data_IF_385546359732
#
_entry.id   IF_385546359732
#
_cell.length_a   1.000
_cell.length_b   1.000
_cell.length_c   1.000
_cell.angle_alpha   90.00
_cell.angle_beta   90.00
_cell.angle_gamma   90.00
#
_symmetry.space_group_name_H-M   'P 1'
#
loop_
_entity.id
_entity.type
_entity.pdbx_description
1 polymer ?
#
# COMPACT_ATOMS: atom_id res chain seq x y z
N UNK A 1 6.98 -18.83 19.05
CA UNK A 1 7.97 -19.02 18.04
C UNK A 1 6.95 -19.62 16.50
N UNK A 2 7.58 -19.32 14.68
CA UNK A 2 6.86 -19.40 13.83
C UNK A 2 6.30 -20.63 13.38
N UNK A 3 5.12 -20.45 13.00
CA UNK A 3 4.38 -21.33 11.78
C UNK A 3 4.97 -22.24 10.86
N UNK A 4 4.71 -22.79 10.54
CA UNK A 4 5.26 -23.99 9.33
C UNK A 4 5.46 -23.42 8.14
N UNK A 5 4.02 -23.00 8.04
CA UNK A 5 3.50 -21.80 6.80
C UNK A 5 3.97 -20.65 6.81
N UNK A 6 5.00 -20.35 8.01
CA UNK A 6 5.63 -19.50 7.40
C UNK A 6 6.95 -19.94 6.74
N UNK A 7 7.74 -20.90 7.51
CA UNK A 7 8.96 -21.87 6.74
C UNK A 7 8.71 -21.81 5.59
N UNK A 8 7.52 -22.11 4.82
CA UNK A 8 7.23 -22.71 3.54
C UNK A 8 7.15 -21.60 2.78
N UNK A 9 6.12 -20.34 3.17
CA UNK A 9 6.42 -19.19 2.73
C UNK A 9 7.93 -18.26 2.34
N UNK A 10 8.52 -18.21 3.34
CA UNK A 10 9.51 -17.82 3.70
C UNK A 10 10.80 -18.86 2.67
N UNK A 11 10.47 -19.53 2.58
CA UNK A 11 11.41 -20.57 1.34
C UNK A 11 11.24 -20.34 0.27
N UNK A 12 9.61 -20.63 -0.49
CA UNK A 12 9.03 -19.95 -1.91
C UNK A 12 9.88 -18.34 -1.81
N UNK A 13 9.71 -17.96 -1.13
CA UNK A 13 9.80 -16.35 -1.43
C UNK A 13 11.78 -16.41 -1.79
N UNK A 14 12.47 -16.64 -1.19
CA UNK A 14 13.87 -16.97 -1.35
C UNK A 14 14.25 -17.71 -2.90
N UNK A 15 13.31 -19.06 -3.06
CA UNK A 15 13.80 -20.09 -3.81
C UNK A 15 13.05 -18.96 -5.42
N UNK A 16 11.86 -18.10 -5.55
CA UNK A 16 12.09 -17.33 -6.31
C UNK A 16 12.52 -16.49 -6.40
N UNK A 17 13.77 -16.07 -5.53
CA UNK A 17 14.97 -14.90 -5.83
C UNK A 17 14.03 -13.27 -5.83
N UNK A 18 13.25 -13.06 -5.01
CA UNK A 18 12.66 -11.98 -4.97
C UNK A 18 13.35 -10.80 -4.56
N UNK A 19 13.98 -10.80 -3.26
CA UNK A 19 15.03 -9.93 -3.32
C UNK A 19 15.97 -9.47 -3.80
N UNK A 20 16.75 -10.81 -4.96
CA UNK A 20 17.67 -10.74 -5.64
C UNK A 20 17.23 -9.94 -6.85
N UNK A 21 16.02 -9.82 -7.35
CA UNK A 21 15.12 -9.52 -8.54
C UNK A 21 15.19 -8.04 -7.85
N UNK A 22 14.48 -7.50 -6.80
CA UNK A 22 14.43 -6.18 -6.79
C UNK A 22 15.65 -5.59 -6.03
N UNK A 23 16.83 -6.40 -6.12
CA UNK A 23 18.30 -5.91 -5.73
C UNK A 23 19.00 -4.96 -7.30
N UNK A 24 18.59 -5.17 -8.30
CA UNK A 24 18.86 -4.60 -9.79
C UNK A 24 19.08 -2.87 -9.52
N UNK A 25 20.15 -2.50 -9.94
CA UNK A 25 20.22 -1.24 -9.85
C UNK A 25 21.17 -0.80 -11.29
N UNK A 26 20.02 -0.49 -12.32
CA UNK A 26 18.63 0.20 -12.27
C UNK A 26 17.88 -1.13 -11.94
N UNK A 27 16.71 -1.18 -11.21
CA UNK A 27 15.92 -2.07 -10.77
C UNK A 27 15.14 -2.46 -12.52
N UNK A 28 14.71 -3.69 -12.35
CA UNK A 28 14.07 -4.47 -13.74
C UNK A 28 13.03 -4.55 -13.65
N UNK A 29 12.54 -3.02 -14.22
CA UNK A 29 10.88 -2.90 -13.93
C UNK A 29 9.94 -4.20 -15.21
N UNK A 30 10.79 -4.47 -16.00
CA UNK A 30 10.29 -4.56 -17.48
C UNK A 30 9.86 -6.17 -16.55
N UNK A 31 10.80 -7.09 -16.26
CA UNK A 31 10.57 -7.70 -15.72
C UNK A 31 9.69 -8.40 -14.43
N UNK A 32 9.50 -7.12 -13.66
CA UNK A 32 8.64 -7.42 -12.29
C UNK A 32 6.81 -7.28 -13.12
N UNK A 33 7.05 -6.28 -13.99
CA UNK A 33 5.69 -6.09 -14.98
C UNK A 33 4.89 -7.00 -15.94
N UNK A 34 6.13 -8.19 -15.92
CA UNK A 34 5.23 -9.81 -16.38
C UNK A 34 4.54 -10.57 -15.49
N UNK A 35 4.19 -10.16 -13.92
CA UNK A 35 3.01 -10.29 -13.07
C UNK A 35 1.76 -9.29 -12.93
N UNK A 36 1.82 -8.33 -13.92
CA UNK A 36 1.07 -7.31 -13.93
C UNK A 36 -0.04 -7.85 -14.06
N UNK A 37 -1.39 -7.58 -13.75
CA UNK A 37 -3.13 -7.98 -13.78
C UNK A 37 -3.65 -6.55 -14.00
N UNK A 38 -4.16 -6.67 -15.22
CA UNK A 38 -4.78 -5.24 -15.23
C UNK A 38 -6.36 -5.84 -15.26
N UNK A 39 -6.83 -7.03 -15.37
CA UNK A 39 -7.95 -7.45 -15.16
C UNK A 39 -8.22 -8.91 -14.15
N UNK A 40 -9.01 -8.79 -13.21
CA UNK A 40 -9.15 -9.79 -12.23
C UNK A 40 -10.00 -11.02 -13.22
N UNK A 41 -9.18 -12.41 -12.89
CA UNK A 41 -10.19 -13.99 -13.34
C UNK A 41 -11.26 -14.01 -12.76
N UNK A 42 -12.30 -13.81 -13.36
CA UNK A 42 -13.68 -14.14 -12.84
C UNK A 42 -13.90 -15.49 -12.38
N UNK A 43 -12.25 -16.59 -12.83
CA UNK A 43 -12.87 -18.19 -11.89
C UNK A 43 -12.79 -17.96 -10.35
N UNK A 44 -11.79 -16.79 -9.67
CA UNK A 44 -12.27 -17.32 -8.26
C UNK A 44 -12.71 -16.04 -7.30
N UNK A 45 -13.71 -15.55 -8.26
CA UNK A 45 -14.62 -14.24 -7.72
C UNK A 45 -16.22 -14.35 -7.67
N UNK A 46 -17.05 -15.60 -7.99
CA UNK A 46 -18.39 -16.02 -8.07
C UNK A 46 -19.15 -15.31 -7.50
N UNK A 47 -18.92 -14.77 -6.18
CA UNK A 47 -19.60 -14.14 -5.18
C UNK A 47 -19.34 -12.48 -5.17
N UNK A 48 -18.59 -11.88 -6.30
CA UNK A 48 -18.36 -10.75 -6.70
C UNK A 48 -18.77 -10.35 -7.84
N UNK A 49 -18.95 -8.60 -8.06
CA UNK A 49 -18.88 -8.04 -9.84
C UNK A 49 -17.67 -7.28 -9.57
N UNK A 50 -17.34 -6.56 -10.64
CA UNK A 50 -16.07 -5.83 -11.47
C UNK A 50 -16.95 -4.99 -12.18
N UNK A 51 -16.73 -3.65 -12.25
CA UNK A 51 -17.01 -2.47 -12.60
C UNK A 51 -15.73 -1.85 -13.13
N UNK A 52 -14.91 -1.34 -13.79
CA UNK A 52 -13.87 -0.72 -14.63
C UNK A 52 -14.03 0.26 -15.28
N UNK A 53 -13.39 1.63 -15.24
CA UNK A 53 -14.08 2.78 -15.85
C UNK A 53 -12.18 3.44 -15.98
N UNK A 54 -12.32 4.63 -16.29
CA UNK A 54 -10.79 5.55 -16.31
C UNK A 54 -11.00 7.12 -15.57
N UNK A 55 -10.33 7.07 -14.94
CA UNK A 55 -9.87 8.80 -14.50
C UNK A 55 -8.62 8.90 -15.00
N UNK A 56 -8.92 10.33 -15.46
CA UNK A 56 -7.29 10.42 -16.08
C UNK A 56 -6.68 9.55 -17.17
N UNK A 57 -5.32 9.16 -16.56
CA UNK A 57 -4.31 8.21 -16.78
C UNK A 57 -4.61 7.11 -15.73
N UNK A 58 -5.36 6.58 -15.00
CA UNK A 58 -5.98 5.83 -13.82
C UNK A 58 -6.86 5.00 -14.10
N UNK A 59 -6.43 3.23 -14.47
CA UNK A 59 -7.72 2.68 -14.27
C UNK A 59 -8.50 2.43 -12.76
N UNK A 60 -9.47 2.57 -12.52
CA UNK A 60 -9.94 2.27 -11.49
C UNK A 60 -11.15 1.27 -11.53
N UNK A 61 -10.65 -0.25 -10.76
CA UNK A 61 -12.19 -0.70 -10.78
C UNK A 61 -12.66 -1.21 -9.59
N UNK A 62 -13.45 -1.03 -9.61
CA UNK A 62 -15.10 -1.28 -8.38
C UNK A 62 -14.73 -2.65 -7.90
N UNK A 63 -14.93 -2.87 -7.10
CA UNK A 63 -15.01 -4.22 -6.41
C UNK A 63 -16.08 -4.54 -5.76
N UNK A 64 -17.05 -5.51 -6.11
CA UNK A 64 -18.42 -4.94 -4.35
C UNK A 64 -18.73 -6.78 -4.70
N UNK A 65 -19.81 -6.84 -3.36
CA UNK A 65 -20.27 -7.67 -3.48
C UNK A 65 -21.86 -8.05 -3.65
N UNK A 66 -22.44 -9.32 -4.39
CA UNK A 66 -23.23 -9.00 -5.03
C UNK A 66 -24.89 -8.87 -3.84
N UNK A 67 -24.31 -8.79 -2.79
CA UNK A 67 -25.28 -8.18 -1.64
C UNK A 67 -25.48 -6.66 -1.36
N UNK A 68 -26.38 -6.33 -0.56
CA UNK A 68 -26.87 -5.07 -0.17
C UNK A 68 -24.89 -4.37 0.36
N UNK A 69 -24.23 -3.77 -0.15
CA UNK A 69 -23.34 -3.07 0.66
C UNK A 69 -22.87 -2.22 2.00
N UNK A 70 -22.17 -1.75 2.57
CA UNK A 70 -21.98 -1.03 3.42
C UNK A 70 -21.96 0.43 2.83
N UNK A 71 -22.61 1.34 3.50
CA UNK A 71 -21.87 2.84 3.28
C UNK A 71 -20.88 2.91 3.30
N UNK A 72 -19.98 2.67 3.96
CA UNK A 72 -18.49 3.02 3.50
C UNK A 72 -18.06 2.14 2.60
N UNK A 73 -16.38 2.56 1.78
CA UNK A 73 -16.05 2.01 0.49
C UNK A 73 -14.65 2.21 1.24
N UNK A 74 -13.96 1.32 0.49
CA UNK A 74 -12.51 1.55 0.33
C UNK A 74 -11.72 1.79 -0.89
N UNK A 75 -10.85 2.96 -0.74
CA UNK A 75 -10.12 3.14 -2.10
C UNK A 75 -8.71 2.72 -1.64
N UNK A 76 -8.32 1.98 -2.84
CA UNK A 76 -7.19 0.60 -2.72
C UNK A 76 -6.47 1.35 -3.42
N UNK A 77 -4.79 1.48 -3.11
CA UNK A 77 -4.07 1.86 -3.80
C UNK A 77 -2.83 0.68 -3.51
N UNK A 78 -2.51 0.01 -4.77
CA UNK A 78 -1.68 -1.35 -4.56
C UNK A 78 -0.08 -0.99 -4.33
N UNK A 79 0.58 -1.68 -4.01
CA UNK A 79 2.18 -2.07 -3.52
C UNK A 79 2.26 -2.24 -5.29
N UNK A 80 3.96 -2.03 -5.10
CA UNK A 80 4.94 -2.06 -6.39
C UNK A 80 5.61 -1.40 -6.84
N UNK A 81 6.07 -0.56 -5.82
CA UNK A 81 7.24 0.26 -5.96
C UNK A 81 6.86 1.37 -7.18
N UNK A 82 5.35 2.03 -7.53
CA UNK A 82 6.23 2.63 -8.61
C UNK A 82 6.00 2.33 -9.67
N UNK A 83 6.40 1.20 -9.87
CA UNK A 83 7.02 0.41 -11.24
C UNK A 83 6.23 -0.61 -11.74
N UNK A 84 5.52 -1.64 -11.02
CA UNK A 84 4.57 -2.52 -11.57
C UNK A 84 3.65 -3.00 -10.84
N UNK A 85 2.76 -3.19 -10.90
CA UNK A 85 1.35 -4.23 -10.46
C UNK A 85 0.52 -3.27 -10.81
N UNK A 86 -1.04 -3.42 -10.42
CA UNK A 86 -1.57 -4.55 -9.56
C UNK A 86 -1.40 -6.03 -9.68
N UNK A 87 -0.93 -7.01 -9.50
CA UNK A 87 -0.52 -8.33 -9.24
C UNK A 87 -1.69 -8.98 -8.65
N UNK A 88 -1.25 -10.34 -8.91
CA UNK A 88 -2.39 -11.43 -8.17
C UNK A 88 -2.77 -11.43 -6.85
N UNK A 89 -1.59 -11.11 -6.07
CA UNK A 89 -1.54 -11.02 -4.66
C UNK A 89 -2.56 -9.83 -4.19
N UNK A 90 -2.55 -8.97 -5.04
CA UNK A 90 -3.52 -7.57 -4.87
C UNK A 90 -4.65 -8.05 -4.96
N UNK A 91 -4.61 -8.47 -6.30
CA UNK A 91 -6.94 -8.58 -6.57
C UNK A 91 -7.07 -9.90 -5.50
N UNK A 92 -6.25 -10.62 -5.20
CA UNK A 92 -7.20 -11.60 -3.93
C UNK A 92 -6.87 -11.08 -2.57
N UNK A 93 -6.27 -10.16 -2.74
CA UNK A 93 -6.13 -9.49 -1.23
C UNK A 93 -7.52 -8.74 -1.22
N UNK A 94 -7.73 -7.63 -2.36
CA UNK A 94 -8.92 -7.13 -2.51
C UNK A 94 -10.31 -7.69 -2.37
N UNK A 95 -10.37 -8.51 -2.79
CA UNK A 95 -11.51 -9.46 -3.32
C UNK A 95 -12.25 -10.50 -1.60
N UNK A 96 -11.02 -10.79 -1.20
CA UNK A 96 -10.86 -11.22 0.14
C UNK A 96 -11.72 -10.09 1.25
N UNK A 97 -11.25 -9.13 1.67
CA UNK A 97 -11.59 -8.26 1.98
C UNK A 97 -12.85 -7.64 1.54
N UNK A 98 -13.28 -7.46 0.47
CA UNK A 98 -15.21 -7.18 0.13
C UNK A 98 -15.61 -8.16 0.33
N UNK A 99 -15.30 -9.21 -0.18
CA UNK A 99 -16.18 -10.76 0.52
C UNK A 99 -16.23 -10.95 2.05
N UNK A 100 -15.20 -10.71 3.00
CA UNK A 100 -15.57 -10.66 4.28
C UNK A 100 -16.09 -9.54 5.03
N UNK A 101 -16.19 -8.26 4.16
CA UNK A 101 -16.26 -6.89 5.35
C UNK A 101 -17.72 -6.91 4.39
N UNK A 102 -17.95 -6.99 3.48
CA UNK A 102 -19.07 -6.73 2.85
C UNK A 102 -18.95 -4.99 2.13
N UNK A 103 -17.90 -4.29 2.29
CA UNK A 103 -17.50 -3.11 2.10
C UNK A 103 -17.10 -2.74 0.71
N UNK A 104 -17.79 -2.19 -0.85
CA UNK A 104 -17.13 -2.20 -1.97
C UNK A 104 -15.86 -1.30 -1.97
N UNK A 105 -14.64 -1.84 -2.78
CA UNK A 105 -13.70 -1.33 -3.11
C UNK A 105 -13.22 -0.71 -4.07
N UNK A 106 -12.29 0.18 -4.12
CA UNK A 106 -11.99 0.83 -5.70
C UNK A 106 -10.55 0.58 -5.29
N UNK A 107 -10.17 -0.63 -6.46
CA UNK A 107 -8.94 -0.69 -7.16
C UNK A 107 -8.64 0.45 -7.85
N UNK A 108 -6.97 1.48 -7.58
CA UNK A 108 -6.60 2.14 -7.64
C UNK A 108 -5.49 1.45 -9.06
N UNK A 109 -5.28 1.35 -10.66
CA UNK A 109 -4.70 0.89 -11.19
C UNK A 109 -3.47 2.34 -11.55
N UNK A 110 -2.74 2.78 -10.91
CA UNK A 110 -2.24 3.91 -11.27
C UNK A 110 -0.96 3.84 -12.26
N UNK A 111 -0.42 5.20 -12.92
CA UNK A 111 0.45 5.35 -13.89
C UNK A 111 1.93 5.00 -12.92
N UNK A 112 2.45 4.43 -13.83
CA UNK A 112 3.90 3.96 -13.06
C UNK A 112 5.00 4.48 -13.64
N UNK A 113 6.17 4.55 -13.12
CA UNK A 113 7.38 5.07 -13.49
C UNK A 113 8.00 3.39 -14.30
N UNK A 114 9.01 3.79 -15.01
CA UNK A 114 9.95 5.21 -15.21
C UNK A 114 9.10 6.74 -16.11
N UNK A 115 7.65 5.49 -17.18
CA UNK A 115 6.98 6.94 -17.87
C UNK A 115 6.05 7.65 -16.90
N UNK A 116 5.66 7.74 -16.14
CA UNK A 116 5.16 8.56 -15.44
C UNK A 116 5.89 8.35 -13.68
N UNK A 117 6.09 9.94 -13.45
CA UNK A 117 6.89 10.30 -12.30
C UNK A 117 5.71 10.65 -11.52
N UNK A 118 6.77 10.88 -10.04
CA UNK A 118 5.66 11.16 -8.90
C UNK A 118 4.44 12.42 -8.97
N UNK A 119 4.77 13.58 -9.48
CA UNK A 119 3.99 14.40 -9.66
C UNK A 119 2.63 14.11 -10.44
N UNK A 120 2.85 13.37 -11.62
CA UNK A 120 1.93 13.04 -12.45
C UNK A 120 1.00 11.80 -11.50
N UNK A 121 2.19 10.98 -10.97
CA UNK A 121 1.34 10.09 -10.21
C UNK A 121 -0.02 10.85 -9.26
N UNK A 122 0.67 11.71 -8.30
CA UNK A 122 0.14 12.04 -7.32
C UNK A 122 -1.51 13.06 -8.03
N UNK A 123 -1.55 13.60 -9.18
CA UNK A 123 -2.25 13.99 -9.65
C UNK A 123 -3.05 13.15 -10.36
N UNK A 124 -3.21 12.05 -10.70
CA UNK A 124 -3.67 10.95 -11.10
C UNK A 124 -4.80 10.68 -9.66
N UNK A 125 -4.35 10.47 -7.95
CA UNK A 125 -4.29 10.01 -7.12
C UNK A 125 -5.32 11.17 -6.74
N UNK A 126 -4.93 12.31 -6.76
CA UNK A 126 -5.96 13.58 -6.16
C UNK A 126 -7.20 13.61 -7.23
N UNK A 127 -6.97 12.84 -8.42
CA UNK A 127 -8.54 13.05 -9.65
C UNK A 127 -9.48 11.89 -8.97
N UNK A 128 -8.91 10.77 -8.92
CA UNK A 128 -9.33 9.65 -8.66
C UNK A 128 -10.28 9.96 -7.06
N UNK A 129 -9.83 10.97 -6.10
CA UNK A 129 -10.05 10.86 -4.53
C UNK A 129 -11.21 11.82 -4.98
N UNK A 130 -11.37 12.95 -6.30
CA UNK A 130 -12.60 14.06 -6.04
C UNK A 130 -13.22 13.42 -7.21
N UNK A 131 -13.34 12.26 -7.59
CA UNK A 131 -14.17 11.50 -8.56
C UNK A 131 -14.98 10.81 -7.45
N UNK A 132 -14.38 9.84 -6.51
CA UNK A 132 -15.22 9.20 -5.62
C UNK A 132 -15.80 10.17 -4.96
N UNK A 133 -15.07 11.66 -4.39
CA UNK A 133 -16.06 12.32 -3.64
C UNK A 133 -17.78 12.94 -3.99
N UNK A 134 -17.59 13.11 -5.95
CA UNK A 134 -19.00 12.98 -6.57
C UNK A 134 -20.14 12.02 -5.65
N UNK A 135 -19.91 11.20 -5.50
CA UNK A 135 -20.70 9.69 -5.08
C UNK A 135 -20.80 9.64 -3.62
N UNK A 136 -19.61 9.85 -2.88
CA UNK A 136 -19.47 9.19 -1.51
C UNK A 136 -19.00 10.23 -0.51
N UNK A 137 -19.57 10.51 0.82
CA UNK A 137 -19.19 11.15 1.12
C UNK A 137 -17.96 10.88 1.94
N UNK A 138 -17.01 12.29 2.33
CA UNK A 138 -15.66 11.83 3.36
C UNK A 138 -15.88 10.70 4.04
N UNK A 139 -16.81 11.23 5.31
CA UNK A 139 -16.88 10.21 6.33
C UNK A 139 -17.24 8.71 6.34
N UNK A 140 -17.28 8.79 4.61
CA UNK A 140 -17.87 7.27 4.68
C UNK A 140 -16.23 6.64 3.84
N UNK A 141 -15.39 7.14 3.19
CA UNK A 141 -14.26 6.74 2.22
C UNK A 141 -12.91 6.02 3.37
N UNK A 142 -12.50 5.16 3.19
CA UNK A 142 -11.63 4.18 3.71
C UNK A 142 -10.10 3.91 3.04
N UNK A 143 -9.15 4.83 3.51
CA UNK A 143 -8.16 4.95 2.42
C UNK A 143 -7.44 3.38 2.92
N UNK A 144 -7.09 2.85 1.97
CA UNK A 144 -6.25 1.64 2.33
C UNK A 144 -5.06 1.13 1.47
N UNK A 145 -3.71 0.85 1.66
CA UNK A 145 -2.77 0.72 0.83
C UNK A 145 -1.48 -0.09 1.33
N UNK A 146 -0.93 -0.88 0.50
CA UNK A 146 -0.01 -0.96 0.72
C UNK A 146 1.48 -0.91 -0.01
N UNK A 147 2.64 -1.03 0.63
CA UNK A 147 4.12 -0.64 0.08
C UNK A 147 3.77 0.82 -0.33
N UNK A 148 4.15 1.31 -1.83
CA UNK A 148 4.13 2.34 -2.26
C UNK A 148 2.61 2.85 -2.64
N UNK A 149 1.81 2.08 -2.77
CA UNK A 149 0.65 2.52 -2.39
C UNK A 149 -0.09 2.92 -1.00
N UNK A 150 0.56 2.45 -0.11
CA UNK A 150 0.17 3.19 1.49
C UNK A 150 0.91 4.52 1.44
N UNK A 151 2.15 4.96 0.71
CA UNK A 151 2.80 5.88 0.54
C UNK A 151 2.21 7.27 -0.50
N UNK A 152 1.60 6.78 -1.23
CA UNK A 152 0.64 7.79 -2.33
C UNK A 152 -0.78 8.18 -1.46
N UNK A 153 -1.23 7.42 -0.68
CA UNK A 153 -2.41 7.94 0.28
C UNK A 153 -2.19 8.25 1.36
N UNK A 154 -0.93 8.43 1.58
CA UNK A 154 -0.11 9.14 2.91
C UNK A 154 0.11 10.81 2.05
N UNK A 155 0.52 10.70 1.31
CA UNK A 155 0.78 11.75 0.33
C UNK A 155 0.02 12.78 0.05
N UNK A 156 -1.80 11.76 -0.40
CA UNK A 156 -2.69 11.87 -0.46
C UNK A 156 -3.48 13.29 0.46
N UNK A 157 -3.51 12.63 1.71
CA UNK A 157 -3.95 13.08 2.58
C UNK A 157 -3.19 14.48 3.24
N UNK A 158 -2.17 14.60 3.07
CA UNK A 158 -0.98 15.62 3.26
C UNK A 158 -1.31 16.68 2.39
N UNK A 159 -1.31 16.26 1.25
CA UNK A 159 -2.23 17.50 0.33
C UNK A 159 -3.59 17.97 0.75
N UNK A 160 -4.34 17.02 0.75
CA UNK A 160 -6.02 17.21 1.03
C UNK A 160 -6.15 18.26 2.14
N UNK A 161 -5.04 18.12 3.27
CA UNK A 161 -4.66 18.75 4.73
C UNK A 161 -4.10 20.39 4.23
N UNK A 162 -3.35 20.37 3.61
CA UNK A 162 -2.62 21.40 2.98
C UNK A 162 -3.47 22.57 2.04
N UNK A 163 -4.98 21.95 1.42
CA UNK A 163 -5.23 22.95 0.79
C UNK A 163 -6.97 22.68 1.32
N UNK A 164 -6.99 22.16 2.63
CA UNK A 164 -8.10 22.62 3.47
C UNK A 164 -9.49 21.80 2.64
N UNK A 165 -8.70 20.71 2.13
CA UNK A 165 -9.92 19.98 1.44
C UNK A 165 -10.73 18.75 2.05
N UNK A 166 -11.95 18.26 2.10
CA UNK A 166 -12.42 17.00 2.76
C UNK A 166 -11.73 15.79 3.06
N UNK A 167 -11.29 15.34 4.37
CA UNK A 167 -10.62 14.49 4.64
C UNK A 167 -11.11 13.30 4.59
N UNK A 168 -10.32 11.62 4.20
CA UNK A 168 -11.37 10.70 4.33
C UNK A 168 -11.91 10.36 5.45
N UNK A 169 -12.04 9.30 6.05
CA UNK A 169 -12.72 8.80 7.51
C UNK A 169 -11.33 8.22 8.31
N UNK A 170 -10.41 7.47 7.88
CA UNK A 170 -9.48 6.66 8.20
C UNK A 170 -8.65 6.19 7.21
N UNK A 171 -7.08 6.20 7.29
CA UNK A 171 -6.23 5.25 7.03
C UNK A 171 -5.72 3.95 7.32
N UNK A 172 -5.56 3.19 6.63
CA UNK A 172 -4.81 2.10 6.83
C UNK A 172 -3.58 1.80 5.65
N UNK A 173 -2.83 1.41 6.66
CA UNK A 173 -1.24 1.20 5.93
C UNK A 173 -0.71 0.03 5.99
N UNK A 174 -0.16 -0.81 4.82
CA UNK A 174 0.60 -1.88 5.24
C UNK A 174 1.97 -1.78 4.99
N UNK A 175 2.93 -1.24 5.17
CA UNK A 175 4.52 -1.29 4.98
C UNK A 175 4.40 -0.26 4.27
N UNK A 176 4.37 0.74 4.58
CA UNK A 176 4.39 2.13 3.68
C UNK A 176 6.16 2.60 3.49
N UNK A 177 6.25 3.14 2.05
CA UNK A 177 7.50 3.29 2.18
C UNK A 177 7.71 4.93 2.77
N UNK A 178 8.20 5.33 3.30
CA UNK A 178 8.00 7.02 4.37
C UNK A 178 9.10 7.89 4.42
N UNK A 179 10.47 7.23 4.05
CA UNK A 179 11.12 8.03 3.10
C UNK A 179 11.98 7.37 1.95
N UNK A 180 11.99 7.74 1.08
CA UNK A 180 12.19 7.44 -0.49
C UNK A 180 13.71 7.19 -0.69
N UNK A 181 14.44 8.29 0.12
CA UNK A 181 15.93 8.25 0.34
C UNK A 181 16.50 7.14 1.07
N UNK A 182 16.01 6.40 1.89
CA UNK A 182 15.98 5.18 2.98
C UNK A 182 17.88 5.37 3.36
N UNK A 183 17.94 6.70 4.07
CA UNK A 183 18.84 7.21 4.36
C UNK A 183 19.05 6.60 6.00
N UNK A 184 17.96 6.10 6.82
CA UNK A 184 17.80 5.88 8.59
C UNK A 184 19.16 4.43 8.49
N UNK A 185 20.29 4.92 9.60
CA UNK A 185 20.94 4.07 9.49
C UNK A 185 20.86 2.08 10.11
N UNK A 186 19.75 2.47 10.37
CA UNK A 186 19.00 1.48 11.20
C UNK A 186 18.52 0.27 9.90
N UNK A 187 18.42 1.01 8.54
CA UNK A 187 17.94 0.29 7.59
C UNK A 187 19.03 -0.89 7.33
N UNK A 188 20.03 -0.70 7.56
CA UNK A 188 21.61 -1.24 7.05
C UNK A 188 21.33 -2.64 7.59
N UNK A 189 21.03 -3.09 9.01
CA UNK A 189 20.88 -4.27 9.83
C UNK A 189 19.58 -5.05 9.51
N UNK A 190 18.36 -3.78 8.85
CA UNK A 190 16.99 -4.93 8.02
C UNK A 190 17.38 -5.84 7.08
N UNK A 191 18.19 -4.71 6.29
CA UNK A 191 18.17 -4.68 4.61
C UNK A 191 19.20 -6.51 5.14
N UNK A 192 19.74 -6.77 5.80
CA UNK A 192 20.38 -8.45 6.54
C UNK A 192 19.07 -9.33 6.13
N UNK A 193 18.19 -9.18 6.75
CA UNK A 193 17.28 -10.15 7.50
C UNK A 193 16.04 -9.73 6.41
N UNK A 194 15.83 -9.08 5.68
CA UNK A 194 14.80 -8.82 4.73
C UNK A 194 14.47 -9.77 3.47
N UNK A 195 13.93 -10.54 3.47
CA UNK A 195 13.54 -11.36 2.58
C UNK A 195 13.20 -11.34 1.08
N UNK A 196 12.50 -10.27 0.75
CA UNK A 196 11.49 -9.81 -0.23
C UNK A 196 12.44 -8.40 -1.07
N UNK A 197 13.22 -7.47 0.03
CA UNK A 197 13.11 -6.23 -0.26
C UNK A 197 14.70 -6.08 -0.34
N UNK A 198 15.47 -5.19 -0.75
CA UNK A 198 16.98 -4.25 -0.16
C UNK A 198 16.29 -2.82 -0.76
N UNK A 199 17.42 -2.08 0.19
CA UNK A 199 17.55 -0.58 0.41
C UNK A 199 18.12 -0.23 -0.95
N UNK A 200 19.24 -0.94 -2.11
CA UNK A 200 19.58 -0.53 -3.34
C UNK A 200 18.59 -0.66 -4.28
N UNK A 201 17.67 -1.55 -4.12
CA UNK A 201 16.46 -1.98 -4.86
C UNK A 201 15.23 -0.69 -4.78
N UNK A 202 14.91 -0.48 -3.36
CA UNK A 202 14.07 0.68 -2.80
C UNK A 202 14.18 1.74 -3.39
N UNK A 203 16.11 2.39 -3.18
CA UNK A 203 15.89 3.46 -3.66
C UNK A 203 16.39 3.32 -5.39
N UNK A 204 16.68 2.51 -6.06
CA UNK A 204 16.29 2.75 -7.54
C UNK A 204 15.39 2.68 -8.51
N UNK A 205 14.10 2.30 -7.27
CA UNK A 205 12.72 2.57 -8.07
C UNK A 205 11.98 3.89 -7.81
N UNK A 206 12.85 4.23 -6.43
CA UNK A 206 12.11 5.59 -6.27
C UNK A 206 13.17 6.73 -6.97
N UNK A 207 14.44 6.54 -7.11
CA UNK A 207 14.96 7.16 -8.51
C UNK A 207 14.15 7.97 -9.73
N UNK A 208 13.43 6.75 -10.04
CA UNK A 208 12.78 6.41 -11.48
C UNK A 208 11.63 6.94 -11.36
N UNK A 209 10.73 6.67 -10.19
CA UNK A 209 9.77 7.64 -9.53
C UNK A 209 9.40 9.03 -9.20
N UNK A 210 10.83 9.29 -8.81
CA UNK A 210 10.96 10.73 -8.37
C UNK A 210 11.39 11.74 -9.56
N UNK A 211 11.81 11.08 -10.71
CA UNK A 211 12.30 11.53 -12.11
C UNK A 211 13.95 13.03 -11.15
N UNK A 212 13.41 14.34 -11.20
CA UNK A 212 14.09 15.84 -11.08
C UNK A 212 13.77 15.86 -9.56
N UNK A 213 12.79 15.49 -8.98
CA UNK A 213 12.16 15.41 -7.35
C UNK A 213 13.51 14.32 -6.47
N UNK A 214 14.03 15.61 -5.65
CA UNK A 214 14.53 15.24 -4.56
C UNK A 214 13.82 13.94 -3.57
N UNK A 215 14.80 12.55 -3.53
CA UNK A 215 13.97 11.51 -2.74
C UNK A 215 13.49 12.41 -0.89
N UNK A 216 14.25 13.20 -0.90
CA UNK A 216 13.95 14.12 0.59
C UNK A 216 12.62 15.06 0.50
N UNK A 217 11.81 15.03 -1.17
CA UNK A 217 10.82 16.03 -1.23
C UNK A 217 9.49 15.34 -0.54
N UNK A 218 8.60 16.05 0.05
CA UNK A 218 6.99 15.77 0.61
C UNK A 218 6.53 15.25 -0.28
N UNK A 219 6.78 15.06 -1.67
CA UNK A 219 6.11 14.89 -2.49
C UNK A 219 6.39 13.30 -3.12
N UNK A 220 7.66 12.68 -2.45
CA UNK A 220 7.76 11.02 -2.77
C UNK A 220 7.76 10.54 -1.22
N UNK A 221 8.19 11.55 -0.31
CA UNK A 221 8.47 10.91 1.25
C UNK A 221 8.03 11.77 2.79
N UNK A 222 6.80 11.18 2.65
CA UNK A 222 5.74 11.72 3.11
C UNK A 222 6.18 12.04 5.08
N UNK A 223 7.46 11.21 5.30
CA UNK A 223 7.87 11.67 6.55
C UNK A 223 8.28 12.93 6.42
N UNK A 224 8.69 13.66 5.38
CA UNK A 224 9.25 15.38 5.60
C UNK A 224 7.80 15.75 5.56
N UNK A 225 6.76 15.51 4.77
CA UNK A 225 5.63 16.52 5.17
C UNK A 225 5.00 16.65 6.69
N UNK A 226 4.07 16.79 7.16
CA UNK A 226 3.93 17.08 8.38
C UNK A 226 2.33 16.61 8.82
N UNK A 227 2.17 16.23 9.53
CA UNK A 227 0.75 15.39 10.07
C UNK A 227 -0.10 15.84 11.01
N UNK A 228 -0.05 17.73 11.27
CA UNK A 228 -1.07 17.93 11.84
C UNK A 228 -2.44 18.10 11.14
N UNK A 229 -3.21 17.36 11.64
CA UNK A 229 -4.45 17.55 11.77
C UNK A 229 -4.78 15.79 10.80
N UNK A 230 -3.43 15.43 10.87
CA UNK A 230 -3.80 13.73 10.19
C UNK A 230 -5.41 13.02 10.81
N UNK A 231 -5.61 12.24 9.74
CA UNK A 231 -6.75 11.14 10.34
C UNK A 231 -6.53 9.98 10.62
N UNK A 232 -7.60 9.40 11.66
CA UNK A 232 -6.90 7.75 12.54
C UNK A 232 -6.18 7.12 11.61
N UNK A 233 -5.09 6.61 12.01
CA UNK A 233 -4.15 5.61 11.06
C UNK A 233 -4.10 4.18 11.73
N UNK A 234 -4.20 3.37 11.29
CA UNK A 234 -3.74 1.72 11.32
C UNK A 234 -2.91 1.42 10.65
N UNK A 235 -1.99 0.80 11.17
CA UNK A 235 -0.44 0.63 10.52
C UNK A 235 -0.44 -0.63 10.81
N UNK A 236 0.20 -1.55 9.64
CA UNK A 236 0.34 -2.75 9.65
C UNK A 236 1.96 -2.56 9.36
N UNK A 237 3.05 -3.04 10.20
CA UNK A 237 4.47 -2.95 9.90
C UNK A 237 4.75 -4.66 10.90
N UNK A 238 6.19 -4.61 9.79
CA UNK A 238 7.06 -6.02 10.01
C UNK A 238 8.44 -5.67 10.29
N UNK A 239 8.66 -6.48 11.86
CA UNK A 239 10.24 -5.86 12.00
C UNK A 239 11.31 -6.18 11.07
N UNK A 240 11.26 -7.11 9.98
CA UNK A 240 12.07 -7.98 9.23
C UNK A 240 11.93 -7.14 8.09
N UNK A 241 11.28 -5.75 7.91
CA UNK A 241 11.01 -4.99 6.35
C UNK A 241 12.03 -4.10 6.56
N UNK A 242 12.97 -3.71 5.35
CA UNK A 242 13.43 -2.47 5.35
C UNK A 242 12.62 -1.27 5.40
N UNK A 243 11.25 -1.25 5.61
CA UNK A 243 10.47 -0.08 5.88
C UNK A 243 10.46 0.28 7.45
N UNK A 244 10.54 -0.44 8.04
CA UNK A 244 10.25 -1.07 9.13
C UNK A 244 10.90 0.41 10.37
N UNK A 245 12.30 0.64 10.29
CA UNK A 245 12.81 1.70 11.17
C UNK A 245 12.55 3.30 10.50
N UNK A 246 12.08 3.16 9.76
CA UNK A 246 11.00 4.83 9.30
C UNK A 246 10.04 4.96 9.73
N UNK A 247 9.20 3.58 9.84
CA UNK A 247 7.58 3.26 10.68
C UNK A 247 7.98 3.63 11.98
N UNK A 248 8.67 3.25 12.42
CA UNK A 248 8.95 3.74 14.00
C UNK A 248 9.01 5.18 14.14
N UNK A 249 10.03 6.12 13.58
CA UNK A 249 9.62 7.35 13.08
C UNK A 249 8.56 8.23 13.16
N UNK A 250 7.74 7.51 11.79
CA UNK A 250 6.00 8.11 11.60
C UNK A 250 5.51 8.13 12.79
N UNK A 251 5.19 6.71 13.25
CA UNK A 251 4.40 6.83 14.55
C UNK A 251 4.83 7.64 15.80
N UNK A 252 5.59 8.11 16.02
CA UNK A 252 6.53 8.98 17.09
C UNK A 252 6.19 10.62 16.38
N UNK A 253 5.65 10.36 15.29
CA UNK A 253 5.35 11.78 14.56
C UNK A 253 3.66 11.85 14.75
N UNK A 254 3.36 10.76 14.50
CA UNK A 254 1.85 11.16 14.26
C UNK A 254 1.31 11.20 15.88
N UNK A 255 1.74 10.22 17.08
CA UNK A 255 1.57 10.37 18.51
C UNK A 255 2.50 11.94 19.17
N UNK A 256 2.98 13.11 18.51
CA UNK A 256 3.05 13.83 18.68
C UNK A 256 2.43 15.10 18.10
N UNK A 257 1.57 15.12 17.20
CA UNK A 257 0.52 15.41 16.56
C UNK A 257 -1.23 14.88 16.80
N UNK A 258 -0.93 13.79 18.39
CA UNK A 258 -1.87 13.65 19.27
C UNK A 258 -3.18 13.05 17.65
N UNK A 259 -2.27 11.90 16.80
CA UNK A 259 -3.03 11.56 15.77
C UNK A 259 -3.84 10.07 16.32
N UNK A 260 -4.73 9.65 16.70
CA UNK A 260 -5.28 8.14 16.95
C UNK A 260 -4.40 7.32 15.88
N UNK A 261 -3.59 6.37 15.88
CA UNK A 261 -2.34 5.04 15.99
C UNK A 261 -2.73 4.18 16.40
N UNK A 262 -3.28 3.06 15.48
CA UNK A 262 -3.53 1.68 15.71
C UNK A 262 -2.60 0.94 15.43
N UNK A 263 -1.41 -0.09 15.91
CA UNK A 263 -0.73 -0.65 15.50
C UNK A 263 -0.32 -1.93 15.45
N UNK A 264 -0.59 -2.53 14.45
CA UNK A 264 -0.36 -4.53 13.95
C UNK A 264 1.38 -4.43 13.83
N UNK A 265 2.13 -5.18 14.52
CA UNK A 265 3.20 -5.46 14.57
C UNK A 265 3.49 -6.84 13.90
N UNK A 266 3.81 -7.65 12.86
CA UNK A 266 4.48 -8.81 12.89
C UNK A 266 5.73 -8.82 13.18
N UNK A 267 6.47 -9.05 14.17
CA UNK A 267 7.16 -9.90 14.71
C UNK A 267 8.29 -10.41 13.76
N UNK A 268 9.62 -10.26 12.94
CA UNK A 268 10.50 -11.04 11.75
C UNK A 268 8.87 -11.62 11.18
N UNK A 269 7.98 -10.88 10.62
CA UNK A 269 7.54 -10.81 9.71
C UNK A 269 8.13 -10.11 8.42
N UNK A 270 8.20 -10.73 7.15
CA UNK A 270 8.49 -10.06 5.83
C UNK A 270 7.47 -8.92 5.30
N UNK A 271 8.23 -7.73 4.72
CA UNK A 271 6.86 -7.12 3.91
C UNK A 271 6.05 -7.27 3.52
N UNK A 272 4.94 -6.53 3.64
CA UNK A 272 3.80 -6.93 3.35
C UNK A 272 2.74 -7.61 4.00
N UNK A 273 3.53 -8.79 4.81
CA UNK A 273 2.82 -10.12 5.19
C UNK A 273 1.72 -10.35 5.42
N UNK A 274 0.58 -9.52 5.74
CA UNK A 274 -0.73 -9.62 6.04
C UNK A 274 -1.31 -10.02 4.58
N UNK A 275 -0.18 -9.84 3.40
CA UNK A 275 -1.31 -10.49 2.38
C UNK A 275 -0.42 -11.59 1.96
N UNK A 276 0.22 -11.79 2.25
CA UNK A 276 0.95 -12.91 2.09
C UNK A 276 0.07 -14.23 2.23
N UNK A 277 -0.36 -15.03 0.83
CA UNK A 277 -1.31 -16.19 0.75
C UNK A 277 -0.40 -17.35 1.60
N UNK A 278 -1.40 -18.26 2.48
CA UNK A 278 -0.88 -19.67 2.78
C UNK A 278 -0.35 -19.24 4.45
N UNK A 279 0.30 -18.47 5.01
CA UNK A 279 1.04 -18.24 5.93
C UNK A 279 0.16 -18.13 7.22
N UNK A 280 -0.07 -18.43 8.04
CA UNK A 280 -0.44 -18.23 9.61
C UNK A 280 -0.84 -16.95 9.93
N UNK A 281 0.57 -16.45 9.96
CA UNK A 281 0.58 -15.03 10.50
C UNK A 281 -0.24 -13.91 9.85
N UNK A 282 0.16 -14.36 8.11
CA UNK A 282 -0.74 -13.71 7.46
C UNK A 282 -1.95 -13.61 7.32
N UNK A 283 -2.76 -14.56 7.73
CA UNK A 283 -4.10 -15.40 8.07
C UNK A 283 -4.75 -14.35 9.20
N UNK A 284 -4.10 -14.27 10.20
CA UNK A 284 -4.85 -13.82 11.30
C UNK A 284 -4.39 -12.44 11.51
N UNK A 285 -3.39 -11.64 10.37
CA UNK A 285 -3.12 -10.49 9.96
C UNK A 285 -4.44 -9.43 9.43
N UNK A 286 -4.85 -10.95 8.47
CA UNK A 286 -6.01 -10.33 7.69
C UNK A 286 -7.19 -10.29 8.07
N UNK A 287 -7.25 -11.14 8.92
CA UNK A 287 -8.50 -11.18 9.98
C UNK A 287 -8.82 -9.95 11.00
N UNK A 288 -7.44 -9.49 11.49
CA UNK A 288 -7.50 -8.18 12.15
C UNK A 288 -7.77 -7.52 11.40
N UNK A 289 -7.55 -6.81 10.13
CA UNK A 289 -7.17 -5.62 9.12
C UNK A 289 -9.02 -5.83 9.06
N UNK A 290 -9.63 -7.41 8.47
CA UNK A 290 -11.34 -7.32 8.52
C UNK A 290 -11.76 -7.05 9.48
N UNK A 291 -11.86 -6.81 10.55
CA UNK A 291 -12.30 -7.14 12.08
C UNK A 291 -11.90 -5.06 12.37
N UNK A 292 -11.00 -5.03 11.85
CA UNK A 292 -10.82 -3.10 12.04
C UNK A 292 -11.75 -2.30 10.94
N UNK A 293 -11.77 -3.20 9.47
CA UNK A 293 -12.78 -2.26 8.65
C UNK A 293 -14.10 -2.46 9.07
N UNK A 294 -14.47 -3.46 9.35
CA UNK A 294 -15.81 -3.76 9.92
C UNK A 294 -16.57 -2.67 11.17
N UNK A 295 -15.75 -2.72 12.14
CA UNK A 295 -15.68 -1.43 13.20
C UNK A 295 -15.64 -0.34 12.71
N UNK A 296 -15.02 0.50 11.27
CA UNK A 296 -15.21 1.43 11.11
C UNK A 296 -16.87 1.67 10.32
#
# INVERSE_FOLDING_TARGET
>A
MKSLTYYLTATVIKLKGIKRIFSNHPIDYQTLRKDDIHTISRKNVLSLEFQSFNIEKTTVTAVFPKSKSSENIILYCHGGASVYGPTELHWNSIAQIVKQTNIKAFLVNYPKAPEHQITEINQNIDAVYNDILTQYAPKNIILLGDSMGATLLLLLVQRLIKRNQPLPKSIVLLSPVLDASMTNPAIEIIDKVDIMLSRKGVISAKTMCAGNISLKSEEISPLYGSFQKFIPTYLFIATHDVMYPDAEIFIQKLRAENVPVYIVRGEEMPHIWAFLPVMSEAKKALNQLVDILKNM
#
